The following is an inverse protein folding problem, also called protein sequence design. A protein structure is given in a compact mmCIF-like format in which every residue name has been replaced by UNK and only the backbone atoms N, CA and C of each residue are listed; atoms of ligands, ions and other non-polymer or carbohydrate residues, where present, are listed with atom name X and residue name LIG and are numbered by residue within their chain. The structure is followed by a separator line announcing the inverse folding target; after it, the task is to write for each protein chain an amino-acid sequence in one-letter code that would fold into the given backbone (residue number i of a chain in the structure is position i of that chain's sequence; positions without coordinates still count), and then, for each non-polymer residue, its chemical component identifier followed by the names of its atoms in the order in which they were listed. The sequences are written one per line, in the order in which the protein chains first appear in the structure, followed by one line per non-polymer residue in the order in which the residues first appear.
data_IF_290232209035
#
_entry.id   IF_290232209035
#
_cell.length_a   1.000
_cell.length_b   1.000
_cell.length_c   1.000
_cell.angle_alpha   90.00
_cell.angle_beta   90.00
_cell.angle_gamma   90.00
#
_symmetry.space_group_name_H-M   'P 1'
#
loop_
_entity.id
_entity.type
_entity.pdbx_description
1 polymer ?
#
# COMPACT_ATOMS: atom_id res chain seq x y z
N UNK A 1 -3.87 7.93 26.18
CA UNK A 1 -2.98 6.99 25.70
C UNK A 1 -3.41 6.40 24.74
N UNK A 2 -4.08 6.38 23.77
CA UNK A 2 -5.28 5.52 22.88
C UNK A 2 -4.51 6.33 21.75
N UNK A 3 -3.90 7.55 21.68
CA UNK A 3 -3.95 8.28 20.45
C UNK A 3 -2.38 8.02 19.30
N UNK A 4 -1.69 7.49 20.14
CA UNK A 4 -0.13 7.16 19.40
C UNK A 4 -0.59 6.07 18.52
N UNK A 5 -1.04 4.96 18.74
CA UNK A 5 -1.14 3.98 17.55
C UNK A 5 -2.34 4.26 16.87
N UNK A 6 -2.83 5.36 16.97
CA UNK A 6 -3.52 5.59 15.42
C UNK A 6 -2.86 6.40 14.29
N UNK A 7 -1.54 6.95 14.55
CA UNK A 7 -0.77 7.46 13.65
C UNK A 7 0.60 6.89 12.90
N UNK A 8 1.00 5.11 13.52
CA UNK A 8 1.76 4.29 12.96
C UNK A 8 1.10 3.09 11.62
N UNK A 9 1.94 3.56 10.94
CA UNK A 9 1.81 2.59 9.56
C UNK A 9 2.76 1.27 9.46
N UNK A 10 1.94 0.23 9.79
CA UNK A 10 2.34 -1.18 9.36
C UNK A 10 3.20 -1.43 8.32
N UNK A 11 4.36 -1.83 8.14
CA UNK A 11 5.31 -1.88 7.51
C UNK A 11 5.50 -3.77 7.48
N UNK A 12 4.93 -4.34 6.62
CA UNK A 12 4.89 -5.92 6.63
C UNK A 12 6.25 -6.35 5.38
N UNK A 13 7.05 -7.14 5.50
CA UNK A 13 7.57 -8.20 4.29
C UNK A 13 6.48 -9.05 3.64
N UNK A 14 5.60 -9.25 4.19
CA UNK A 14 4.36 -9.92 3.63
C UNK A 14 3.16 -9.12 3.25
N UNK A 15 2.72 -9.26 2.07
CA UNK A 15 2.29 -8.77 1.04
C UNK A 15 0.45 -9.29 1.95
N UNK A 16 0.26 -10.65 2.29
CA UNK A 16 -0.71 -11.40 2.79
C UNK A 16 -1.31 -10.58 4.65
N UNK A 17 0.16 -10.17 5.06
CA UNK A 17 0.12 -10.15 6.33
C UNK A 17 -0.13 -8.60 6.71
N UNK A 18 0.06 -7.65 5.36
CA UNK A 18 -0.16 -6.01 5.36
C UNK A 18 -2.06 -6.00 4.72
N UNK A 19 -2.29 -6.85 4.33
CA UNK A 19 -4.13 -7.33 3.98
C UNK A 19 -4.50 -7.27 5.24
N UNK A 20 -4.24 -8.61 6.11
CA UNK A 20 -4.74 -8.71 7.25
C UNK A 20 -4.97 -7.90 8.40
N UNK A 21 -3.79 -6.69 8.08
CA UNK A 21 -3.63 -5.64 9.43
C UNK A 21 -4.62 -4.78 8.56
N UNK A 22 -4.41 -4.40 7.31
CA UNK A 22 -5.91 -3.84 7.00
C UNK A 22 -6.94 -3.99 7.44
N UNK A 23 -7.54 -5.29 6.97
CA UNK A 23 -8.76 -5.82 7.66
C UNK A 23 -9.04 -5.37 8.68
N UNK A 24 -8.14 -5.69 9.83
CA UNK A 24 -8.51 -5.50 11.10
C UNK A 24 -8.81 -4.20 11.66
N UNK A 25 -7.62 -2.93 11.16
CA UNK A 25 -8.43 -2.07 11.04
C UNK A 25 -9.83 -1.32 11.07
N UNK A 26 -9.76 -1.78 9.30
CA UNK A 26 -11.74 -1.45 8.68
C UNK A 26 -12.57 -2.02 9.94
N UNK A 27 -12.14 -3.84 10.43
CA UNK A 27 -12.91 -3.87 11.49
C UNK A 27 -13.05 -3.42 13.56
N UNK A 28 -12.31 -2.40 13.25
CA UNK A 28 -11.48 -1.72 14.46
C UNK A 28 -12.78 -0.40 14.65
N UNK A 29 -12.61 0.36 13.24
CA UNK A 29 -13.32 1.31 13.06
C UNK A 29 -14.90 1.02 12.52
N UNK A 30 -14.79 -0.09 12.08
CA UNK A 30 -16.37 -0.37 12.07
C UNK A 30 -17.07 -0.71 13.47
N UNK A 31 -16.23 -1.25 14.53
CA UNK A 31 -16.56 -1.50 15.87
C UNK A 31 -16.71 -0.33 16.59
N UNK A 32 -16.20 1.11 16.26
CA UNK A 32 -16.13 2.49 16.94
C UNK A 32 -17.48 3.32 15.69
N UNK A 33 -18.06 3.04 15.36
CA UNK A 33 -19.63 3.44 14.77
C UNK A 33 -18.52 4.26 13.70
N UNK A 34 -17.54 3.93 12.92
CA UNK A 34 -17.41 4.85 11.71
C UNK A 34 -17.59 4.10 10.47
N UNK A 35 -18.83 5.12 9.83
CA UNK A 35 -18.82 4.91 8.78
C UNK A 35 -17.99 4.19 7.83
N UNK A 36 -17.90 2.90 7.53
CA UNK A 36 -16.89 2.81 6.20
C UNK A 36 -17.33 2.47 5.23
N UNK A 37 -17.08 3.12 4.07
CA UNK A 37 -17.54 3.14 2.79
C UNK A 37 -16.86 1.98 1.65
N UNK A 38 -17.71 0.88 1.29
CA UNK A 38 -17.53 -0.11 0.06
C UNK A 38 -17.80 0.38 -0.72
N UNK A 39 -16.74 0.00 -1.96
CA UNK A 39 -16.96 0.93 -3.24
C UNK A 39 -16.66 -0.46 -3.71
N UNK A 40 -17.22 -0.93 -5.09
CA UNK A 40 -16.80 -2.25 -6.04
C UNK A 40 -16.56 -1.37 -7.27
N UNK A 41 -15.44 -1.68 -7.66
CA UNK A 41 -15.63 -1.34 -9.06
C UNK A 41 -16.15 -1.30 -10.24
N UNK A 42 -16.41 -0.50 -11.66
CA UNK A 42 -17.18 -0.40 -12.46
C UNK A 42 -15.91 -1.74 -13.80
N UNK A 43 -16.52 -2.51 -13.78
CA UNK A 43 -15.78 -3.74 -15.13
C UNK A 43 -16.74 -4.31 -16.21
N UNK A 44 -15.94 -3.82 -17.37
CA UNK A 44 -16.39 -3.64 -18.35
C UNK A 44 -15.44 -4.50 -19.88
N UNK A 45 -15.99 -4.82 -20.58
CA UNK A 45 -15.42 -5.85 -21.93
C UNK A 45 -15.30 -4.98 -22.87
N UNK A 46 -14.29 -4.19 -23.63
CA UNK A 46 -14.26 -3.49 -24.50
C UNK A 46 -13.98 -4.20 -25.60
N UNK A 47 -13.03 -4.86 -25.58
CA UNK A 47 -13.24 -5.68 -27.05
C UNK A 47 -13.19 -7.44 -26.98
N UNK A 48 -14.02 -8.02 -27.46
CA UNK A 48 -14.15 -9.12 -27.28
C UNK A 48 -13.97 -10.13 -28.25
N UNK A 49 -12.73 -10.64 -27.95
CA UNK A 49 -12.02 -11.60 -29.58
C UNK A 49 -12.67 -13.00 -29.64
N UNK A 50 -13.48 -13.40 -28.25
CA UNK A 50 -14.17 -14.70 -28.29
C UNK A 50 -15.39 -14.40 -27.85
N UNK A 51 -16.81 -15.10 -28.78
CA UNK A 51 -17.91 -15.10 -28.96
C UNK A 51 -18.87 -14.15 -28.95
N UNK A 52 -19.83 -13.99 -29.53
CA UNK A 52 -21.26 -14.77 -30.07
C UNK A 52 -22.20 -15.03 -29.08
N UNK A 53 -21.81 -14.14 -27.89
CA UNK A 53 -23.12 -14.14 -26.78
C UNK A 53 -21.96 -13.17 -25.45
N UNK A 54 -21.96 -12.15 -25.57
CA UNK A 54 -21.54 -10.88 -24.40
C UNK A 54 -22.11 -11.47 -23.03
N UNK A 55 -23.67 -11.43 -23.43
CA UNK A 55 -24.63 -11.32 -22.58
C UNK A 55 -25.12 -12.44 -21.69
N UNK A 56 -23.70 -14.07 -21.89
CA UNK A 56 -24.38 -14.99 -20.74
C UNK A 56 -22.63 -15.49 -20.06
N UNK A 57 -21.67 -13.93 -20.08
CA UNK A 57 -20.49 -14.29 -19.95
C UNK A 57 -20.19 -13.45 -18.43
N UNK A 58 -20.51 -14.24 -17.47
CA UNK A 58 -19.61 -14.38 -15.80
C UNK A 58 -18.70 -13.62 -15.83
N UNK A 59 -18.70 -11.73 -16.00
CA UNK A 59 -17.95 -11.08 -15.96
C UNK A 59 -16.19 -11.38 -14.83
N UNK A 60 -17.12 -12.02 -13.75
CA UNK A 60 -16.20 -12.17 -12.47
C UNK A 60 -15.12 -13.36 -13.15
N UNK A 61 -15.62 -14.32 -13.57
CA UNK A 61 -14.59 -15.06 -14.68
C UNK A 61 -13.45 -14.78 -15.77
N UNK A 62 -13.79 -13.63 -16.19
CA UNK A 62 -13.28 -13.59 -17.23
C UNK A 62 -12.25 -12.32 -16.74
N UNK A 63 -12.58 -11.51 -15.52
CA UNK A 63 -11.87 -10.21 -15.45
C UNK A 63 -10.88 -10.96 -14.34
N UNK A 64 -9.38 -10.46 -14.66
CA UNK A 64 -8.50 -10.66 -13.04
C UNK A 64 -8.78 -9.97 -12.34
N UNK A 65 -8.86 -10.40 -11.08
CA UNK A 65 -8.83 -10.01 -9.86
C UNK A 65 -7.98 -9.73 -9.03
N UNK A 66 -6.38 -9.63 -9.34
CA UNK A 66 -5.30 -9.38 -8.91
C UNK A 66 -4.88 -8.10 -9.74
N UNK A 67 -4.50 -7.10 -8.53
CA UNK A 67 -4.64 -5.61 -8.61
C UNK A 67 -3.23 -5.57 -9.57
N UNK A 68 -2.52 -6.20 -9.85
CA UNK A 68 -0.91 -5.93 -10.55
C UNK A 68 -1.75 -6.07 -12.08
N UNK A 69 -2.36 -7.09 -12.04
CA UNK A 69 -2.95 -7.39 -13.91
C UNK A 69 -4.12 -6.46 -14.09
N UNK A 70 -4.70 -5.41 -13.48
CA UNK A 70 -5.72 -4.64 -13.33
C UNK A 70 -4.94 -3.39 -13.37
N UNK A 71 -4.11 -2.65 -14.22
CA UNK A 71 -3.32 -1.17 -13.87
C UNK A 71 -3.10 -0.82 -12.27
N UNK A 72 -3.38 -1.52 -11.51
CA UNK A 72 -3.20 -1.00 -9.64
C UNK A 72 -4.66 -0.47 -9.28
N UNK A 73 -5.60 -0.91 -10.10
CA UNK A 73 -7.16 -0.89 -9.87
C UNK A 73 -7.61 -1.86 -8.70
N UNK A 74 -8.32 -1.68 -7.42
CA UNK A 74 -8.56 -3.12 -6.94
C UNK A 74 -9.89 -2.95 -7.66
N UNK A 75 -10.47 -4.13 -7.53
CA UNK A 75 -11.72 -4.73 -7.77
C UNK A 75 -12.84 -3.92 -6.30
N UNK A 76 -12.58 -3.90 -5.64
CA UNK A 76 -12.84 -3.54 -4.29
C UNK A 76 -12.15 -2.49 -3.48
N UNK A 77 -12.72 -1.38 -2.98
CA UNK A 77 -11.97 -0.46 -1.77
C UNK A 77 -12.95 -0.16 -1.29
N UNK A 78 -12.54 -0.13 0.25
CA UNK A 78 -13.19 0.62 1.63
C UNK A 78 -11.92 0.98 2.24
N UNK A 79 -12.95 2.03 2.34
CA UNK A 79 -12.30 3.82 2.67
C UNK A 79 -13.06 4.31 3.80
N UNK A 80 -12.54 5.02 4.80
CA UNK A 80 -13.49 6.01 5.22
C UNK A 80 -13.01 7.54 5.52
N UNK A 81 -13.52 8.46 6.01
CA UNK A 81 -13.18 10.04 6.59
C UNK A 81 -11.87 9.36 7.35
N UNK A 82 -10.58 10.16 7.23
CA UNK A 82 -9.21 9.85 7.29
C UNK A 82 -8.31 8.57 7.53
N UNK A 83 -9.24 7.47 6.50
CA UNK A 83 -8.00 6.64 6.24
C UNK A 83 -6.80 6.77 5.49
N UNK A 84 -5.82 6.51 5.74
CA UNK A 84 -4.57 6.47 5.43
C UNK A 84 -4.73 5.55 4.06
N UNK A 85 -4.48 6.26 2.78
CA UNK A 85 -4.55 5.40 1.31
C UNK A 85 -2.90 6.35 0.91
N UNK A 86 -2.77 5.11 -0.10
CA UNK A 86 -1.77 4.98 -0.78
C UNK A 86 -2.48 4.99 -2.66
N UNK A 87 -1.66 6.07 -3.24
CA UNK A 87 -1.76 6.32 -5.00
C UNK A 87 -1.27 5.09 -5.79
N UNK A 88 -2.20 4.75 -6.41
CA UNK A 88 -1.11 3.26 -7.55
C UNK A 88 -1.26 3.71 -9.23
N UNK A 89 -1.75 4.98 -8.98
CA UNK A 89 -1.18 5.79 -10.40
C UNK A 89 -0.61 6.77 -10.55
N UNK A 90 0.12 7.34 -11.43
CA UNK A 90 0.46 9.00 -11.69
C UNK A 90 -0.61 9.77 -11.95
N UNK A 91 -1.07 10.53 -11.23
CA UNK A 91 -1.88 11.41 -11.76
C UNK A 91 -1.25 12.84 -12.47
N UNK A 92 -0.76 13.29 -11.48
CA UNK A 92 0.28 14.78 -11.72
C UNK A 92 1.92 14.47 -11.17
N UNK A 93 2.25 14.30 -11.91
CA UNK A 93 4.17 14.44 -11.16
C UNK A 93 4.66 15.54 -11.04
N UNK A 94 4.21 16.73 -11.76
CA UNK A 94 4.08 18.11 -11.14
C UNK A 94 3.94 18.44 -9.49
N UNK A 95 2.66 17.79 -9.34
CA UNK A 95 2.26 18.08 -8.04
C UNK A 95 2.74 16.69 -7.09
N UNK A 96 3.33 16.45 -7.77
CA UNK A 96 3.98 14.75 -6.50
C UNK A 96 3.00 13.86 -5.99
N UNK A 97 1.64 14.32 -7.22
CA UNK A 97 0.70 12.74 -7.32
C UNK A 97 1.22 11.47 -7.97
N UNK A 98 2.26 10.74 -7.31
CA UNK A 98 2.87 9.89 -8.29
C UNK A 98 2.59 8.43 -7.21
N UNK A 99 2.39 7.41 -8.39
CA UNK A 99 2.04 5.99 -7.66
C UNK A 99 2.86 5.89 -6.29
N UNK A 100 2.61 5.16 -5.68
CA UNK A 100 3.15 5.36 -3.92
C UNK A 100 3.10 6.35 -3.17
N UNK A 101 2.56 7.73 -3.26
CA UNK A 101 2.16 9.10 -2.89
C UNK A 101 0.84 8.67 -1.83
N UNK A 102 0.99 8.73 -0.63
CA UNK A 102 0.31 8.34 0.89
C UNK A 102 -0.16 9.86 1.18
N UNK A 103 -1.54 10.04 1.44
CA UNK A 103 -2.44 10.69 1.89
C UNK A 103 -3.64 10.12 2.65
N UNK A 104 -4.00 11.41 3.62
CA UNK A 104 -5.38 10.99 4.16
C UNK A 104 -6.72 11.32 3.36
N UNK A 105 -7.92 10.68 3.41
CA UNK A 105 -8.94 11.03 3.21
C UNK A 105 -9.29 11.87 3.92
N UNK A 106 -9.67 13.32 3.41
CA UNK A 106 -10.54 14.31 4.62
C UNK A 106 -11.65 14.07 3.94
N UNK A 107 -11.85 13.34 2.73
CA UNK A 107 -13.97 14.29 2.44
C UNK A 107 -13.83 12.70 1.33
N UNK A 108 -15.40 11.99 1.26
CA UNK A 108 -15.62 11.42 0.27
C UNK A 108 -16.88 12.16 -0.22
N UNK A 109 -16.90 11.83 -1.82
CA UNK A 109 -18.24 12.84 -2.59
C UNK A 109 -18.40 11.65 -3.47
N UNK A 110 -19.91 11.71 -2.99
CA UNK A 110 -20.61 10.83 -3.41
C UNK A 110 -21.27 11.40 -4.72
N UNK A 111 -21.59 10.90 -5.64
CA UNK A 111 -22.46 11.10 -7.01
C UNK A 111 -24.39 11.31 -6.03
N UNK A 112 -25.18 12.00 -6.64
CA UNK A 112 -26.44 12.64 -6.46
C UNK A 112 -26.70 12.21 -4.74
N UNK A 113 -25.62 13.04 -4.35
CA UNK A 113 -26.36 13.00 -2.93
C UNK A 113 -25.57 12.09 -1.90
N UNK A 114 -25.42 11.12 -2.57
CA UNK A 114 -25.65 9.61 -2.14
C UNK A 114 -24.92 9.76 -0.48
N UNK A 115 -24.45 8.41 0.08
CA UNK A 115 -23.86 8.07 1.45
C UNK A 115 -23.12 6.83 0.86
N UNK A 116 -23.29 6.36 -0.24
CA UNK A 116 -22.91 5.07 -0.40
C UNK A 116 -23.06 4.77 -1.63
N UNK A 117 -22.52 3.77 -2.28
CA UNK A 117 -22.61 2.94 -3.83
C UNK A 117 -24.30 2.38 -3.95
N UNK A 118 -24.83 3.37 -4.74
CA UNK A 118 -26.18 2.47 -4.59
C UNK A 118 -26.49 1.76 -5.69
N UNK A 119 -25.87 2.05 -6.77
CA UNK A 119 -25.32 2.05 -8.03
C UNK A 119 -23.89 1.20 -8.73
N UNK A 120 -24.25 0.43 -9.21
CA UNK A 120 -22.70 0.01 -9.79
C UNK A 120 -21.87 1.15 -10.59
N UNK A 121 -22.70 1.81 -11.48
CA UNK A 121 -22.02 2.99 -12.16
C UNK A 121 -21.16 4.15 -10.84
N UNK A 122 -21.71 4.25 -9.58
CA UNK A 122 -22.03 5.48 -8.69
C UNK A 122 -20.36 4.99 -8.09
N UNK A 123 -19.06 5.46 -8.35
CA UNK A 123 -18.06 5.61 -7.93
C UNK A 123 -17.84 7.06 -7.09
N UNK A 124 -17.17 7.07 -5.98
CA UNK A 124 -16.70 8.43 -5.72
C UNK A 124 -15.55 9.23 -5.87
N UNK A 125 -15.04 10.50 -5.99
CA UNK A 125 -14.58 11.08 -5.70
C UNK A 125 -13.62 11.24 -4.49
N UNK A 126 -12.91 11.51 -3.93
CA UNK A 126 -12.23 11.71 -2.54
C UNK A 126 -10.93 12.91 -2.42
N UNK A 127 -11.40 13.26 -1.70
CA UNK A 127 -10.20 14.50 -1.46
C UNK A 127 -9.29 13.71 -0.23
N UNK A 128 -7.82 14.11 -0.79
CA UNK A 128 -6.88 13.62 0.21
C UNK A 128 -6.27 14.34 0.15
N UNK A 129 -5.75 14.80 1.74
CA UNK A 129 -4.43 15.66 1.95
C UNK A 129 -3.28 14.62 1.75
N UNK A 130 -2.19 14.95 1.12
CA UNK A 130 -0.99 14.39 1.09
C UNK A 130 0.40 14.67 1.69
N UNK A 131 -0.10 15.84 2.57
CA UNK A 131 0.43 16.64 3.39
C UNK A 131 1.82 17.97 2.83
N UNK A 132 2.73 17.67 2.69
CA UNK A 132 3.59 18.63 1.96
C UNK A 132 3.08 18.91 -0.26
N UNK A 133 2.47 17.98 -0.02
CA UNK A 133 2.27 18.22 -1.65
C UNK A 133 0.73 18.44 -1.81
N UNK A 134 -0.11 18.96 -0.62
CA UNK A 134 -1.26 19.39 -0.51
C UNK A 134 -2.25 18.33 -0.31
N UNK A 135 -3.92 19.52 -0.86
CA UNK A 135 -4.53 18.83 -0.28
C UNK A 135 -5.59 18.67 -1.99
N UNK A 136 -5.91 17.53 -2.52
CA UNK A 136 -5.82 17.35 -3.72
C UNK A 136 -7.11 16.21 -3.85
N UNK A 137 -8.83 16.86 -5.00
CA UNK A 137 -9.45 15.95 -4.72
C UNK A 137 -8.88 14.94 -6.46
N UNK A 138 -9.08 13.52 -5.83
CA UNK A 138 -9.20 12.18 -6.70
C UNK A 138 -10.19 12.05 -6.84
N UNK A 139 -10.10 11.80 -8.37
CA UNK A 139 -11.44 11.14 -9.37
C UNK A 139 -10.84 9.62 -9.94
N UNK A 140 -12.24 9.01 -9.87
CA UNK A 140 -11.58 7.55 -10.86
C UNK A 140 -11.27 7.51 -11.73
N UNK A 141 -10.40 6.38 -12.36
CA UNK A 141 -9.94 6.53 -13.45
C UNK A 141 -10.22 5.27 -13.87
N UNK A 142 -10.43 5.44 -15.61
CA UNK A 142 -10.76 4.08 -16.22
C UNK A 142 -9.19 3.29 -16.91
N UNK A 143 -8.86 2.20 -16.33
CA UNK A 143 -7.10 1.16 -17.35
C UNK A 143 -8.15 0.26 -18.09
N UNK A 144 -7.44 -0.08 -19.15
CA UNK A 144 -7.65 -1.28 -19.85
C UNK A 144 -6.24 -2.62 -19.74
N UNK A 145 -6.92 -3.17 -19.84
CA UNK A 145 -5.74 -4.67 -19.68
C UNK A 145 -6.53 -5.98 -20.38
N UNK A 146 -5.92 -6.65 -20.19
CA UNK A 146 -6.05 -8.51 -20.94
C UNK A 146 -7.19 -8.37 -20.05
N UNK A 147 -8.18 -9.32 -20.43
CA UNK A 147 -9.05 -10.45 -19.77
C UNK A 147 -8.27 -11.96 -20.09
N UNK A 148 -8.76 -12.63 -19.06
CA UNK A 148 -8.07 -13.79 -19.01
C UNK A 148 -8.59 -14.70 -19.84
N UNK A 149 -7.93 -15.77 -20.05
CA UNK A 149 -8.02 -16.60 -21.05
C UNK A 149 -8.60 -16.11 -23.22
N UNK A 150 -7.86 -15.22 -23.25
CA UNK A 150 -7.65 -14.64 -24.27
C UNK A 150 -9.44 -13.91 -24.91
N UNK A 151 -9.92 -13.55 -23.77
CA UNK A 151 -11.40 -13.01 -24.03
C UNK A 151 -11.27 -11.67 -24.64
N UNK A 152 -10.45 -11.03 -24.59
CA UNK A 152 -9.58 -9.54 -25.05
C UNK A 152 -9.74 -8.79 -23.98
N UNK A 153 -9.83 -7.37 -24.01
CA UNK A 153 -9.73 -6.18 -23.67
C UNK A 153 -10.88 -6.16 -22.59
N UNK A 154 -10.31 -5.82 -21.53
CA UNK A 154 -11.22 -5.27 -20.37
C UNK A 154 -10.87 -3.61 -19.72
N UNK A 155 -11.94 -3.17 -19.59
CA UNK A 155 -11.39 -1.70 -18.73
C UNK A 155 -12.16 -2.12 -17.17
N UNK A 156 -11.61 -1.39 -16.26
CA UNK A 156 -11.68 -1.02 -15.16
C UNK A 156 -11.96 0.19 -14.73
N UNK A 157 -13.39 0.40 -14.24
CA UNK A 157 -13.27 2.09 -13.41
C UNK A 157 -12.79 1.99 -12.29
N UNK A 158 -12.30 2.73 -11.51
CA UNK A 158 -12.25 2.98 -10.08
C UNK A 158 -11.57 3.96 -9.18
N UNK A 159 -11.25 4.51 -8.22
CA UNK A 159 -10.55 4.71 -7.58
C UNK A 159 -8.59 4.29 -7.55
N UNK A 160 -7.74 5.38 -8.20
CA UNK A 160 -6.62 4.61 -8.22
C UNK A 160 -6.26 4.43 -6.77
N UNK A 161 -6.87 3.93 -5.78
CA UNK A 161 -6.62 4.28 -4.07
C UNK A 161 -6.30 2.87 -3.48
N UNK A 162 -5.68 2.41 -2.57
CA UNK A 162 -5.43 1.41 -1.97
C UNK A 162 -5.24 1.73 -0.27
N UNK A 163 -6.03 1.21 0.60
CA UNK A 163 -5.68 1.58 2.24
C UNK A 163 -4.51 0.85 2.31
N UNK A 164 -3.60 2.17 2.75
CA UNK A 164 -2.48 1.91 3.29
C UNK A 164 -2.14 2.05 5.00
N UNK A 165 -3.28 1.28 5.52
CA UNK A 165 -2.89 1.64 7.23
C UNK A 165 -1.44 0.59 7.17
N UNK A 166 -1.67 -0.70 6.43
CA UNK A 166 -0.44 -1.47 6.67
C UNK A 166 0.19 -1.61 4.83
N UNK A 167 1.17 -1.46 4.67
CA UNK A 167 1.94 -0.99 3.31
C UNK A 167 3.00 -2.47 3.27
N UNK A 168 3.87 -2.89 2.05
CA UNK A 168 5.53 -3.56 1.99
C UNK A 168 5.97 -2.76 2.04
N UNK A 169 7.28 -3.32 2.43
CA UNK A 169 8.61 -2.60 2.12
C UNK A 169 9.21 -2.00 1.04
N UNK A 170 8.19 -2.98 -0.24
CA UNK A 170 8.75 -2.68 -1.52
C UNK A 170 8.02 -1.23 -2.15
N UNK A 171 6.65 -0.97 -1.41
CA UNK A 171 6.32 0.14 -1.58
C UNK A 171 6.15 1.36 -0.72
N UNK A 172 7.22 1.49 0.06
CA UNK A 172 8.00 2.23 0.79
C UNK A 172 9.18 3.09 0.50
N UNK A 173 9.93 2.45 -0.99
CA UNK A 173 11.19 3.17 -1.42
C UNK A 173 11.03 4.48 -0.75
N UNK A 174 12.15 5.10 0.03
CA UNK A 174 12.56 6.62 0.32
C UNK A 174 11.91 7.37 1.10
N UNK A 175 10.69 7.02 1.98
CA UNK A 175 9.78 7.88 3.01
C UNK A 175 10.54 6.93 4.39
N UNK A 176 10.81 7.98 5.39
CA UNK A 176 10.78 7.30 6.80
C UNK A 176 9.40 7.03 7.30
N UNK A 177 9.56 6.14 8.51
CA UNK A 177 8.43 6.23 8.84
C UNK A 177 8.54 6.23 10.61
N UNK A 178 7.54 6.55 11.55
CA UNK A 178 7.64 6.70 12.79
C UNK A 178 7.26 5.31 13.29
N UNK A 179 6.88 4.22 13.07
CA UNK A 179 6.60 3.16 13.26
C UNK A 179 6.56 1.66 12.27
N UNK A 180 6.70 0.53 12.48
CA UNK A 180 7.14 -0.50 11.45
C UNK A 180 7.00 -1.87 11.96
N UNK A 181 6.28 -3.11 11.41
CA UNK A 181 6.63 -4.07 11.94
C UNK A 181 7.05 -4.88 10.95
N UNK A 182 8.54 -5.40 11.57
CA UNK A 182 9.11 -5.94 10.06
C UNK A 182 9.26 -7.48 10.40
N UNK A 183 8.74 -8.10 9.38
CA UNK A 183 9.41 -9.57 9.87
C UNK A 183 10.57 -9.97 9.20
N UNK A 184 11.24 -10.94 10.03
CA UNK A 184 12.32 -10.96 9.91
C UNK A 184 12.94 -12.67 9.96
N UNK A 185 11.95 -13.85 9.41
CA UNK A 185 12.24 -14.87 8.96
C UNK A 185 12.15 -15.94 8.31
N UNK A 186 12.90 -17.15 8.82
CA UNK A 186 13.60 -18.02 7.67
C UNK A 186 13.01 -17.76 6.14
N UNK A 187 11.58 -17.94 5.75
CA UNK A 187 11.23 -18.22 4.61
C UNK A 187 10.97 -16.69 3.48
N UNK A 188 11.46 -16.09 3.71
CA UNK A 188 11.32 -14.88 2.77
C UNK A 188 12.45 -13.43 2.50
N UNK A 189 13.62 -13.57 3.38
CA UNK A 189 14.62 -13.05 3.32
C UNK A 189 15.61 -12.76 1.79
N UNK A 190 15.08 -11.22 1.16
CA UNK A 190 16.64 -11.00 0.59
C UNK A 190 16.79 -9.97 1.82
N UNK A 191 17.93 -10.23 1.63
CA UNK A 191 19.22 -9.18 2.64
C UNK A 191 18.91 -7.50 2.24
N UNK A 192 18.56 -6.99 1.27
CA UNK A 192 18.79 -6.15 0.48
C UNK A 192 17.03 -5.21 1.15
N UNK A 193 16.08 -6.40 1.30
CA UNK A 193 14.64 -5.46 1.93
C UNK A 193 15.18 -5.52 3.74
N UNK A 194 15.55 -5.88 4.64
CA UNK A 194 15.28 -6.05 5.52
C UNK A 194 16.07 -4.40 5.94
N UNK A 195 17.31 -4.41 5.88
CA UNK A 195 18.30 -3.09 6.05
C UNK A 195 17.31 -1.68 5.13
N UNK A 196 16.40 -2.07 4.00
CA UNK A 196 15.91 -1.06 3.65
C UNK A 196 14.38 -0.63 4.67
N UNK A 197 14.47 -1.47 4.73
CA UNK A 197 12.82 -1.65 6.32
C UNK A 197 13.19 -1.04 7.69
N UNK A 198 14.44 -1.70 8.49
CA UNK A 198 14.81 -1.19 9.14
C UNK A 198 15.33 0.55 9.23
N UNK A 199 16.13 0.84 8.42
CA UNK A 199 16.68 2.10 7.91
C UNK A 199 15.40 3.03 7.31
N UNK A 200 14.57 2.80 7.87
CA UNK A 200 13.37 3.64 7.35
C UNK A 200 12.72 4.30 8.53
N UNK A 201 12.74 3.09 9.88
CA UNK A 201 12.10 3.55 11.15
C UNK A 201 12.89 4.46 11.73
N UNK A 202 12.05 5.83 12.10
CA UNK A 202 12.79 6.86 12.76
C UNK A 202 13.62 6.54 13.90
N UNK A 203 12.96 5.82 14.51
CA UNK A 203 13.23 5.47 16.18
C UNK A 203 13.31 4.02 16.79
N UNK A 204 13.88 3.53 16.82
CA UNK A 204 13.83 1.84 17.58
C UNK A 204 12.79 1.87 18.42
N UNK A 205 11.92 2.77 19.09
CA UNK A 205 10.95 2.82 19.60
C UNK A 205 9.70 2.59 19.00
N UNK A 206 9.84 2.78 17.47
CA UNK A 206 8.95 2.59 16.08
C UNK A 206 8.85 0.83 15.83
N UNK A 207 10.00 0.67 16.15
CA UNK A 207 10.59 -0.66 15.64
C UNK A 207 9.81 -1.74 16.13
N UNK A 208 9.00 -2.98 15.21
CA UNK A 208 8.06 -3.87 16.07
C UNK A 208 8.72 -5.30 15.17
N UNK A 209 9.75 -6.09 15.33
CA UNK A 209 9.96 -7.16 14.71
C UNK A 209 9.45 -8.66 14.98
N UNK A 210 8.85 -8.98 13.99
CA UNK A 210 7.99 -10.29 13.68
C UNK A 210 9.26 -11.31 13.56
N UNK A 211 8.84 -12.76 14.61
CA UNK A 211 9.95 -13.52 14.25
C UNK A 211 12.06 -13.03 13.80
N UNK A 212 12.64 -13.33 14.73
CA UNK A 212 14.03 -13.24 14.12
C UNK A 212 14.76 -14.17 13.90
N UNK A 213 15.32 -14.85 12.74
CA UNK A 213 15.81 -15.68 12.53
C UNK A 213 17.83 -15.21 12.70
N UNK A 214 18.04 -15.18 13.52
CA UNK A 214 19.11 -14.79 14.06
C UNK A 214 20.61 -14.96 13.28
N UNK A 215 20.19 -15.93 12.22
CA UNK A 215 21.43 -16.72 11.19
C UNK A 215 21.76 -16.14 9.83
N UNK A 216 20.29 -15.18 9.66
CA UNK A 216 20.72 -13.90 8.82
C UNK A 216 21.22 -12.41 9.03
N UNK A 217 21.56 -12.70 10.05
CA UNK A 217 22.01 -10.83 10.77
C UNK A 217 23.29 -11.45 11.59
N UNK A 218 24.22 -10.26 11.25
CA UNK A 218 25.53 -10.04 11.94
C UNK A 218 25.77 -8.82 12.62
N UNK A 219 25.75 -8.91 13.72
CA UNK A 219 25.63 -7.90 14.78
C UNK A 219 27.25 -7.33 14.80
N UNK A 220 27.42 -6.02 14.19
CA UNK A 220 28.81 -5.22 14.60
C UNK A 220 28.59 -4.46 16.29
N UNK A 221 29.63 -4.65 16.97
CA UNK A 221 29.90 -3.93 17.91
C UNK A 221 30.73 -3.03 17.98
N UNK A 222 30.46 -1.72 17.76
CA UNK A 222 31.58 -0.72 17.91
C UNK A 222 31.29 0.46 19.34
N UNK A 223 32.89 0.18 19.65
CA UNK A 223 32.53 1.32 21.45
C UNK A 223 32.13 2.06 20.89
N UNK A 224 31.22 2.66 21.60
CA UNK A 224 30.45 3.98 21.98
C UNK A 224 29.57 4.04 21.20
N UNK A 225 28.31 3.59 20.23
CA UNK A 225 27.69 3.07 19.95
C UNK A 225 26.28 2.11 20.44
N UNK A 226 25.01 2.49 20.78
CA UNK A 226 24.00 1.51 20.60
C UNK A 226 24.07 0.40 19.68
N UNK A 227 24.74 -0.59 19.65
CA UNK A 227 24.50 -1.90 18.28
C UNK A 227 24.20 -1.21 17.05
N UNK A 228 25.34 -1.68 16.02
CA UNK A 228 24.98 -1.65 14.92
C UNK A 228 24.34 -2.74 14.29
N UNK A 229 23.04 -3.10 13.67
CA UNK A 229 22.57 -4.60 13.03
C UNK A 229 23.40 -4.25 11.59
N UNK A 230 24.44 -5.57 11.36
CA UNK A 230 25.04 -5.17 9.86
C UNK A 230 24.69 -7.06 9.30
N UNK A 231 24.81 -6.58 8.25
CA UNK A 231 24.45 -8.53 7.17
C UNK A 231 25.97 -8.29 7.01
N UNK A 232 26.50 -10.06 6.73
CA UNK A 232 27.30 -10.63 6.00
C UNK A 232 27.02 -11.41 5.04
N UNK A 233 26.33 -10.92 3.70
CA UNK A 233 26.27 -12.32 2.59
C UNK A 233 27.21 -13.21 2.60
N UNK A 234 26.83 -14.39 2.09
CA UNK A 234 27.88 -15.73 2.45
C UNK A 234 29.03 -15.29 1.30
N UNK A 235 29.12 -14.40 0.45
CA UNK A 235 30.00 -14.57 -0.63
C UNK A 235 30.45 -13.39 -1.52
N UNK A 236 30.61 -12.29 -0.49
CA UNK A 236 30.78 -10.96 -0.82
C UNK A 236 31.46 -10.04 0.29
N UNK A 237 33.26 -11.02 0.25
CA UNK A 237 33.96 -9.80 1.09
C UNK A 237 34.73 -8.76 -0.20
N UNK A 238 34.00 -7.91 0.38
CA UNK A 238 35.18 -6.10 -0.19
C UNK A 238 34.22 -5.31 -0.35
N UNK A 239 34.53 -3.97 0.57
CA UNK A 239 33.93 -2.61 0.58
C UNK A 239 32.98 -2.04 1.39
N UNK A 240 34.33 -1.86 2.84
CA UNK A 240 34.22 -0.85 4.10
C UNK A 240 33.75 0.53 3.03
N UNK A 241 32.92 1.33 2.92
CA UNK A 241 33.00 2.81 2.78
C UNK A 241 32.22 3.28 3.70
N UNK A 242 32.36 4.57 4.61
CA UNK A 242 31.71 5.11 5.29
C UNK A 242 31.01 6.19 4.37
N UNK A 243 30.17 7.15 4.51
CA UNK A 243 29.56 8.18 4.05
C UNK A 243 28.41 8.27 4.59
N UNK A 244 27.97 9.14 5.12
CA UNK A 244 26.03 9.51 5.70
C UNK A 244 25.65 9.03 6.91
N UNK A 245 26.20 8.54 8.05
CA UNK A 245 25.97 9.50 9.58
C UNK A 245 26.71 10.41 10.21
N UNK A 246 27.36 11.27 9.55
CA UNK A 246 27.80 12.30 10.26
C UNK A 246 26.87 13.50 10.06
N UNK A 247 25.67 13.37 11.20
CA UNK A 247 25.33 14.78 11.65
C UNK A 247 24.06 14.29 12.13
N UNK A 248 23.65 12.95 12.90
CA UNK A 248 22.40 13.04 14.15
C UNK A 248 22.16 13.01 15.40
N UNK A 249 23.06 12.98 16.14
CA UNK A 249 23.18 13.00 17.47
C UNK A 249 24.56 14.01 18.30
N UNK A 250 24.65 15.17 17.91
CA UNK A 250 25.28 16.34 18.82
C UNK A 250 24.34 17.41 18.98
#
# INVERSE_FOLDING_TARGET
MASSQLKSHYVSTRPTKAAKHNDAVLQHFRRKGIAVSRIKAQDQLVDATRTRNIEALDTSKIIPTDINKTGGLPVELEIFVRAKVMLRSNIDVKKGLVNGAIGFITEIHWPNFGRAQMYEQDIPSVTVNFGNNGVHRIEPISVQFSAKRSYGTAERRMLPLILSRAATVHKMQGSPVDYAVIYLGRKLFAADQAYVALSRVKSLDGLLIEELDCSSLSLFYFPGTRAIVGYTAPNYFTGLLETHWKGFLQ
#
